data_IF_747826459200
#
_entry.id   IF_747826459200
#
_cell.length_a   1.000
_cell.length_b   1.000
_cell.length_c   1.000
_cell.angle_alpha   90.00
_cell.angle_beta   90.00
_cell.angle_gamma   90.00
#
_symmetry.space_group_name_H-M   'P 1'
#
loop_
_entity.id
_entity.type
_entity.pdbx_description
1 polymer ?
#
# COMPACT_ATOMS: atom_id res chain seq x y z
N UNK A 1 39.99 -58.87 58.59
CA UNK A 1 40.13 -57.70 59.89
C UNK A 1 41.02 -56.85 59.21
N UNK A 2 40.33 -55.23 58.87
CA UNK A 2 41.16 -53.82 59.08
C UNK A 2 42.78 -54.04 58.49
N UNK A 3 42.58 -53.10 57.61
CA UNK A 3 42.81 -51.39 57.18
C UNK A 3 44.11 -51.11 57.29
N UNK A 4 44.92 -50.63 56.43
CA UNK A 4 45.42 -49.23 55.55
C UNK A 4 46.34 -48.66 55.92
N UNK A 5 47.72 -48.71 54.81
CA UNK A 5 48.41 -47.35 55.02
C UNK A 5 47.91 -46.50 53.43
N UNK A 6 47.86 -45.34 53.43
CA UNK A 6 48.17 -44.09 52.28
C UNK A 6 49.48 -44.06 52.19
N UNK A 7 49.57 -43.33 50.50
CA UNK A 7 49.80 -42.07 50.49
C UNK A 7 50.24 -42.06 48.91
N UNK A 8 51.04 -40.95 47.83
CA UNK A 8 49.88 -39.21 47.86
C UNK A 8 50.56 -39.42 46.40
N UNK A 9 50.08 -38.13 45.79
CA UNK A 9 50.37 -37.95 44.43
C UNK A 9 48.96 -37.71 43.26
N UNK A 10 48.10 -37.12 43.42
CA UNK A 10 48.53 -35.46 42.37
C UNK A 10 49.07 -35.46 40.83
N UNK A 11 48.05 -35.24 39.97
CA UNK A 11 47.77 -34.36 39.69
C UNK A 11 46.91 -34.08 38.37
N UNK A 12 45.23 -34.04 38.37
CA UNK A 12 44.88 -32.60 37.71
C UNK A 12 44.42 -33.42 36.07
N UNK A 13 42.46 -32.40 35.92
CA UNK A 13 42.38 -32.70 34.47
C UNK A 13 41.85 -33.34 33.64
N UNK A 14 40.83 -33.21 33.30
CA UNK A 14 39.82 -31.53 32.60
C UNK A 14 38.53 -32.27 33.42
N UNK A 15 37.57 -31.34 33.41
CA UNK A 15 35.85 -31.21 33.54
C UNK A 15 35.39 -31.90 31.79
N UNK A 16 34.67 -32.14 32.28
CA UNK A 16 32.62 -31.73 30.29
C UNK A 16 31.88 -32.27 31.46
N UNK A 17 31.31 -30.72 32.11
CA UNK A 17 30.14 -30.69 32.36
C UNK A 17 28.97 -29.99 31.40
N UNK A 18 28.92 -31.03 30.36
CA UNK A 18 27.73 -30.70 29.39
C UNK A 18 26.22 -30.18 30.36
N UNK A 19 26.14 -28.80 30.41
CA UNK A 19 25.16 -28.43 30.63
C UNK A 19 24.22 -28.55 29.56
N UNK A 20 23.21 -29.34 28.98
CA UNK A 20 22.23 -29.10 28.37
C UNK A 20 20.86 -28.06 29.33
N UNK A 21 21.46 -26.74 28.79
CA UNK A 21 20.03 -25.91 28.95
C UNK A 21 19.43 -26.27 27.90
N UNK A 22 18.13 -26.74 28.21
CA UNK A 22 16.99 -27.09 27.38
C UNK A 22 16.30 -25.98 27.49
N UNK A 23 16.34 -25.12 26.51
CA UNK A 23 15.95 -23.77 25.94
C UNK A 23 14.95 -23.91 25.56
N UNK A 24 13.66 -24.55 25.98
CA UNK A 24 12.36 -24.51 25.30
C UNK A 24 11.77 -22.86 24.75
N UNK A 25 12.70 -22.39 23.71
CA UNK A 25 12.01 -21.57 23.05
C UNK A 25 10.51 -21.85 22.92
N UNK A 26 9.57 -21.32 23.87
CA UNK A 26 7.77 -21.37 23.69
C UNK A 26 8.49 -20.00 22.95
N UNK A 27 8.42 -20.24 21.72
CA UNK A 27 8.29 -19.05 20.86
C UNK A 27 6.52 -18.87 20.77
N UNK A 28 6.56 -18.10 21.84
CA UNK A 28 5.26 -17.56 22.02
C UNK A 28 5.12 -16.35 21.00
N UNK A 29 4.05 -16.64 19.83
CA UNK A 29 3.87 -16.05 18.37
C UNK A 29 2.41 -15.02 19.83
N UNK A 30 3.43 -14.05 20.01
CA UNK A 30 3.04 -12.90 21.02
C UNK A 30 2.85 -12.00 19.67
N UNK A 31 2.09 -11.42 19.03
CA UNK A 31 0.79 -10.65 19.48
C UNK A 31 -0.19 -10.99 17.91
N UNK A 32 -1.22 -11.02 18.49
CA UNK A 32 -2.28 -10.53 16.78
C UNK A 32 -1.59 -8.80 17.15
N UNK A 33 -1.18 -9.24 15.61
CA UNK A 33 -0.99 -7.77 14.94
C UNK A 33 -2.08 -7.27 14.53
N UNK A 34 -2.38 -6.35 15.69
CA UNK A 34 -4.09 -6.46 15.71
C UNK A 34 -4.45 -5.83 14.50
N UNK A 35 -6.54 -6.93 14.96
CA UNK A 35 -7.17 -7.09 13.73
C UNK A 35 -8.07 -5.52 13.86
N UNK A 36 -8.39 -5.40 12.58
CA UNK A 36 -9.72 -4.26 12.31
C UNK A 36 -11.13 -5.39 11.96
N UNK A 37 -11.99 -5.16 12.26
CA UNK A 37 -13.12 -5.87 12.28
C UNK A 37 -14.11 -5.21 10.83
N UNK A 38 -14.42 -5.39 9.89
CA UNK A 38 -14.99 -4.63 8.79
C UNK A 38 -16.88 -5.17 9.22
N UNK A 39 -17.56 -3.95 9.25
CA UNK A 39 -18.91 -4.69 9.47
C UNK A 39 -19.70 -4.63 8.02
N UNK A 40 -18.86 -4.45 7.25
CA UNK A 40 -19.23 -4.56 5.73
C UNK A 40 -19.41 -5.92 5.15
N UNK A 41 -20.48 -5.65 4.51
CA UNK A 41 -21.03 -7.13 3.68
C UNK A 41 -19.64 -7.53 2.74
N UNK A 42 -18.96 -8.42 2.47
CA UNK A 42 -18.31 -9.21 1.81
C UNK A 42 -19.12 -9.08 0.22
N UNK A 43 -18.33 -8.33 -1.24
CA UNK A 43 -19.47 -8.52 -2.04
C UNK A 43 -20.03 -7.13 -2.20
N UNK A 44 -20.00 -6.51 -1.03
CA UNK A 44 -21.03 -5.31 -1.30
C UNK A 44 -20.08 -4.28 -1.85
N UNK A 45 -20.64 -3.23 -3.11
CA UNK A 45 -20.09 -2.28 -3.63
C UNK A 45 -19.60 -1.85 -3.10
N UNK A 46 -18.13 -0.84 -3.82
CA UNK A 46 -17.62 0.05 -3.31
C UNK A 46 -17.20 0.93 -4.10
N UNK A 47 -16.95 2.46 -4.06
CA UNK A 47 -17.01 3.49 -5.56
C UNK A 47 -16.19 4.79 -4.80
N UNK A 48 -15.20 4.40 -4.90
CA UNK A 48 -13.77 5.70 -4.72
C UNK A 48 -14.51 6.67 -5.62
N UNK A 49 -14.98 7.73 -5.65
CA UNK A 49 -15.34 8.91 -6.51
C UNK A 49 -14.05 10.06 -5.91
N UNK A 50 -13.10 9.97 -7.51
CA UNK A 50 -12.07 10.93 -7.18
C UNK A 50 -12.83 12.72 -7.41
N UNK A 51 -12.26 13.63 -6.41
CA UNK A 51 -12.18 14.86 -6.66
C UNK A 51 -10.72 15.84 -6.69
N UNK A 52 -10.76 16.45 -7.46
CA UNK A 52 -9.49 17.00 -7.98
C UNK A 52 -8.01 15.93 -8.41
N UNK A 53 -8.44 15.15 -8.90
CA UNK A 53 -7.30 14.20 -8.88
C UNK A 53 -6.06 14.61 -10.06
N UNK A 54 -5.17 14.39 -9.24
CA UNK A 54 -3.81 14.86 -10.10
C UNK A 54 -2.42 14.10 -10.13
N UNK A 55 -2.08 13.77 -10.73
CA UNK A 55 -0.63 13.11 -10.87
C UNK A 55 0.18 13.90 -11.30
N UNK A 56 1.34 14.22 -10.57
CA UNK A 56 2.65 15.35 -10.59
C UNK A 56 4.25 14.36 -10.97
N UNK A 57 4.36 14.51 -12.03
CA UNK A 57 6.02 14.04 -11.79
C UNK A 57 6.49 14.89 -10.62
N UNK A 58 7.47 14.46 -9.87
CA UNK A 58 7.82 15.34 -8.79
C UNK A 58 9.30 15.79 -9.63
N UNK A 59 10.27 15.59 -10.40
CA UNK A 59 11.82 15.43 -10.77
C UNK A 59 11.00 16.95 -12.36
N UNK A 60 10.08 16.50 -12.63
CA UNK A 60 9.87 17.11 -13.80
C UNK A 60 8.75 18.72 -13.57
N UNK A 61 8.38 18.59 -12.81
CA UNK A 61 6.89 19.20 -12.20
C UNK A 61 6.09 19.20 -13.37
N UNK A 62 5.77 18.12 -13.69
CA UNK A 62 4.53 18.04 -14.70
C UNK A 62 3.17 17.58 -14.05
N UNK A 63 2.14 18.02 -14.02
CA UNK A 63 1.15 17.54 -13.57
C UNK A 63 0.14 17.11 -14.78
N UNK A 64 -0.53 15.81 -14.76
CA UNK A 64 -1.74 15.51 -15.40
C UNK A 64 -3.14 15.48 -14.50
N UNK A 65 -3.64 16.55 -14.41
CA UNK A 65 -5.30 16.54 -13.89
C UNK A 65 -6.02 16.03 -14.89
N UNK A 66 -6.96 15.37 -13.86
CA UNK A 66 -8.15 14.32 -14.41
C UNK A 66 -9.68 15.16 -14.15
N UNK A 67 -10.25 14.99 -15.01
CA UNK A 67 -12.13 15.52 -14.45
C UNK A 67 -12.14 14.69 -13.71
N UNK A 68 -12.41 13.44 -14.66
CA UNK A 68 -12.68 11.74 -13.20
C UNK A 68 -11.76 11.05 -13.63
N UNK A 69 -11.56 10.10 -12.13
CA UNK A 69 -11.15 9.73 -11.59
C UNK A 69 -11.43 8.50 -10.44
N UNK A 70 -12.02 7.64 -11.14
CA UNK A 70 -12.92 6.42 -10.07
C UNK A 70 -12.54 5.61 -9.78
N UNK A 71 -11.87 4.48 -9.21
CA UNK A 71 -11.81 3.45 -9.06
C UNK A 71 -12.83 2.51 -8.27
N UNK A 72 -13.15 1.87 -8.73
CA UNK A 72 -14.60 0.97 -8.29
C UNK A 72 -14.32 -0.49 -8.30
N UNK A 73 -15.24 -1.30 -7.26
CA UNK A 73 -15.22 -2.75 -6.86
C UNK A 73 -16.09 -3.54 -5.97
N UNK A 74 -15.73 -3.95 -5.64
CA UNK A 74 -16.37 -4.66 -4.10
C UNK A 74 -15.85 -5.13 -2.73
N UNK A 75 -16.24 -5.01 -1.76
CA UNK A 75 -15.02 -4.96 -0.27
C UNK A 75 -14.68 -6.45 -0.43
N UNK A 76 -13.71 -7.69 -0.14
CA UNK A 76 -13.04 -8.32 -0.37
C UNK A 76 -13.37 -9.15 0.93
N UNK A 77 -13.42 -8.64 1.95
CA UNK A 77 -12.92 -9.25 3.58
C UNK A 77 -14.56 -9.68 3.59
N UNK A 78 -14.97 -10.41 4.71
CA UNK A 78 -16.10 -10.84 4.86
C UNK A 78 -16.94 -10.15 6.21
N UNK A 79 -17.73 -10.12 6.46
CA UNK A 79 -18.51 -9.41 7.53
C UNK A 79 -18.05 -9.93 9.00
N UNK A 80 -17.87 -8.87 9.87
CA UNK A 80 -17.41 -9.94 11.02
C UNK A 80 -16.13 -10.41 11.41
N UNK A 81 -15.64 -10.61 10.61
CA UNK A 81 -14.09 -11.34 10.39
C UNK A 81 -12.90 -10.26 10.96
N UNK A 82 -11.93 -10.59 11.24
CA UNK A 82 -10.97 -9.90 11.43
C UNK A 82 -10.01 -9.98 10.85
N UNK A 83 -9.39 -8.65 9.72
CA UNK A 83 -8.61 -8.77 8.81
C UNK A 83 -7.44 -8.43 9.44
N UNK A 84 -6.08 -9.25 9.15
CA UNK A 84 -4.62 -8.07 9.40
C UNK A 84 -4.51 -6.96 8.32
N UNK A 85 -3.76 -6.08 9.24
CA UNK A 85 -2.97 -4.86 8.58
C UNK A 85 -2.54 -5.26 7.88
N UNK A 86 -2.67 -4.39 6.11
CA UNK A 86 -1.86 -5.08 4.77
C UNK A 86 -2.85 -5.74 3.86
N UNK A 87 -3.78 -7.01 4.61
CA UNK A 87 -4.60 -7.09 3.67
C UNK A 87 -5.64 -6.29 2.99
N UNK A 88 -5.88 -6.82 1.53
CA UNK A 88 -7.02 -6.00 1.35
C UNK A 88 -8.68 -6.27 1.21
N UNK A 89 -9.18 -4.54 1.52
CA UNK A 89 -10.10 -4.90 2.10
C UNK A 89 -11.66 -4.79 1.00
N UNK A 90 -11.15 -4.47 0.09
CA UNK A 90 -11.50 -4.45 -1.04
C UNK A 90 -10.29 -4.36 -2.33
N UNK A 91 -11.12 -4.90 -3.53
CA UNK A 91 -10.64 -5.07 -4.41
C UNK A 91 -11.10 -3.67 -5.93
N UNK A 92 -10.58 -3.66 -6.35
CA UNK A 92 -10.95 -2.14 -7.45
C UNK A 92 -10.57 -2.80 -8.35
N UNK A 93 -11.55 -3.74 -9.29
CA UNK A 93 -11.44 -4.14 -11.02
C UNK A 93 -11.43 -3.09 -11.43
N UNK A 94 -11.99 -1.89 -11.53
CA UNK A 94 -12.65 -1.24 -12.41
C UNK A 94 -12.31 0.33 -12.10
N UNK A 95 -11.24 1.14 -12.87
CA UNK A 95 -11.06 2.28 -13.28
C UNK A 95 -11.53 3.48 -14.06
N UNK A 96 -12.37 4.21 -13.63
CA UNK A 96 -12.94 5.08 -14.80
C UNK A 96 -12.18 6.64 -14.99
N UNK A 97 -11.53 7.27 -15.72
CA UNK A 97 -11.28 8.18 -16.10
C UNK A 97 -11.44 9.10 -17.01
N UNK A 98 -11.66 10.38 -17.14
CA UNK A 98 -11.81 11.34 -17.94
C UNK A 98 -11.34 12.35 -17.84
N UNK A 99 -11.04 13.20 -19.08
CA UNK A 99 -10.65 14.47 -19.01
C UNK A 99 -9.28 14.87 -18.45
N UNK A 100 -8.42 13.63 -18.64
CA UNK A 100 -7.17 13.72 -18.22
C UNK A 100 -6.15 14.68 -19.18
N UNK A 101 -5.81 15.68 -18.58
CA UNK A 101 -4.47 16.70 -19.27
C UNK A 101 -3.60 16.82 -18.70
N UNK A 102 -2.37 17.50 -19.37
CA UNK A 102 -1.33 18.22 -19.21
C UNK A 102 -0.74 19.43 -19.99
N UNK A 103 -0.79 20.76 -19.24
CA UNK A 103 -0.65 21.75 -19.63
C UNK A 103 -0.07 21.84 -21.45
N UNK A 104 0.96 21.08 -21.24
CA UNK A 104 2.16 20.98 -22.28
C UNK A 104 1.86 20.01 -23.27
N UNK A 105 1.60 18.61 -22.62
CA UNK A 105 0.99 17.51 -23.60
C UNK A 105 -0.01 17.84 -24.16
N UNK A 106 -1.06 18.61 -23.79
CA UNK A 106 -3.08 18.53 -24.04
C UNK A 106 -3.55 17.27 -23.01
N UNK A 107 -4.00 16.97 -24.46
CA UNK A 107 -5.02 15.44 -23.87
C UNK A 107 -4.55 14.59 -23.60
N UNK A 108 -4.80 13.53 -22.09
CA UNK A 108 -3.33 12.64 -21.79
C UNK A 108 -4.45 11.31 -21.40
N UNK A 109 -5.49 10.69 -22.25
CA UNK A 109 -5.52 9.63 -21.76
C UNK A 109 -5.14 8.47 -20.92
N UNK A 110 -5.92 8.38 -19.61
CA UNK A 110 -5.02 7.22 -18.58
C UNK A 110 -5.77 6.65 -18.06
N UNK A 111 -5.36 4.76 -18.65
CA UNK A 111 -5.85 3.58 -18.42
C UNK A 111 -5.40 2.83 -17.20
N UNK A 112 -6.44 2.25 -16.37
CA UNK A 112 -5.51 1.59 -15.33
C UNK A 112 -6.01 -0.02 -16.06
N UNK A 113 -5.44 -0.86 -16.32
CA UNK A 113 -5.28 -2.29 -16.31
C UNK A 113 -5.40 -2.89 -15.90
N UNK A 114 -5.16 -2.88 -14.57
CA UNK A 114 -4.76 -3.93 -13.54
C UNK A 114 -5.87 -3.61 -12.09
N UNK A 115 -6.48 -4.70 -11.52
CA UNK A 115 -6.85 -4.65 -11.01
C UNK A 115 -6.37 -4.36 -9.19
N UNK A 116 -7.20 -3.13 -8.55
CA UNK A 116 -5.99 -2.71 -7.65
C UNK A 116 -6.28 -2.87 -5.76
N UNK A 117 -6.03 -3.16 -4.92
CA UNK A 117 -6.41 -3.42 -3.51
C UNK A 117 -6.67 -1.98 -3.03
N UNK A 118 -7.73 -2.17 -1.86
CA UNK A 118 -7.60 -1.08 -1.08
C UNK A 118 -7.23 -1.29 0.38
N UNK A 119 -6.13 -1.14 0.94
CA UNK A 119 -5.60 -1.87 1.86
C UNK A 119 -5.68 -0.61 3.61
N UNK A 120 -6.05 -1.57 4.60
CA UNK A 120 -5.52 -0.80 6.00
C UNK A 120 -4.33 -0.60 6.32
N UNK A 121 -3.76 -0.01 7.13
CA UNK A 121 -2.02 -0.44 6.44
C UNK A 121 -1.25 -0.57 8.21
N UNK A 122 -1.98 -0.32 8.86
CA UNK A 122 -1.74 -0.32 10.35
C UNK A 122 -2.72 0.47 11.49
N UNK A 123 -3.15 1.11 12.62
CA UNK A 123 -4.00 1.29 13.46
C UNK A 123 -4.03 2.55 13.46
N UNK A 124 -5.50 3.37 13.17
CA UNK A 124 -5.82 4.43 13.40
C UNK A 124 -5.75 5.40 14.90
N UNK A 125 -5.68 6.46 14.37
CA UNK A 125 -5.56 7.93 15.40
C UNK A 125 -6.85 7.99 15.25
N UNK A 126 -7.51 8.38 16.33
CA UNK A 126 -9.06 8.27 16.30
C UNK A 126 -10.13 7.43 15.22
N UNK A 127 -10.42 8.31 14.34
CA UNK A 127 -11.28 7.62 12.77
C UNK A 127 -10.25 7.74 11.98
N UNK A 128 -8.80 8.05 11.54
CA UNK A 128 -7.97 8.31 10.66
C UNK A 128 -7.00 7.18 10.42
N UNK A 129 -7.16 6.38 9.71
CA UNK A 129 -6.36 5.34 9.05
C UNK A 129 -5.53 4.75 8.33
N UNK A 130 -4.16 4.42 8.62
CA UNK A 130 -3.11 4.66 7.54
C UNK A 130 -3.61 3.51 6.30
N UNK A 131 -3.81 4.06 5.21
CA UNK A 131 -4.27 3.22 4.22
C UNK A 131 -3.41 3.38 3.26
N UNK A 132 -3.93 2.35 1.89
CA UNK A 132 -3.08 3.03 0.63
C UNK A 132 -3.83 1.99 -0.77
N UNK A 133 -3.89 2.50 -1.97
CA UNK A 133 -3.94 1.49 -2.95
C UNK A 133 -2.99 1.02 -3.58
N UNK A 134 -3.13 -0.34 -3.77
CA UNK A 134 -2.13 -1.45 -3.91
C UNK A 134 -1.93 -1.69 -5.40
N UNK A 135 -1.18 -2.11 -5.82
CA UNK A 135 -0.77 -3.14 -7.21
C UNK A 135 -1.76 -1.67 -8.35
N UNK A 136 -1.19 -0.70 -8.18
CA UNK A 136 -1.59 0.47 -9.30
C UNK A 136 -0.48 0.87 -10.21
N UNK A 137 -1.33 0.33 -11.77
CA UNK A 137 -1.15 0.71 -12.87
C UNK A 137 -1.44 1.53 -13.88
N UNK A 138 -1.01 2.74 -14.05
CA UNK A 138 -1.62 3.66 -15.10
C UNK A 138 -0.94 3.56 -16.01
N UNK A 139 -1.31 3.51 -17.77
CA UNK A 139 -0.92 3.60 -18.77
C UNK A 139 -1.41 5.23 -19.11
N UNK A 140 -0.83 5.75 -19.59
CA UNK A 140 -0.69 6.94 -19.83
C UNK A 140 -0.41 7.40 -21.34
N UNK A 141 -1.54 7.94 -21.99
CA UNK A 141 -0.64 8.80 -23.11
C UNK A 141 -0.83 10.01 -23.59
N UNK A 142 0.10 11.27 -23.78
CA UNK A 142 -0.31 12.27 -23.74
C UNK A 142 0.52 13.17 -25.23
N UNK A 143 -0.32 13.71 -26.13
CA UNK A 143 0.36 14.09 -27.09
C UNK A 143 1.47 13.57 -27.87
N UNK A 144 1.34 11.95 -27.87
CA UNK A 144 2.13 11.28 -28.73
C UNK A 144 4.01 11.00 -27.23
N UNK A 145 3.81 10.89 -26.15
CA UNK A 145 4.27 10.45 -24.99
C UNK A 145 3.44 9.89 -24.45
N UNK A 146 4.37 8.09 -24.47
CA UNK A 146 3.35 7.01 -23.83
C UNK A 146 4.42 6.60 -22.91
N UNK A 147 3.53 6.37 -21.59
CA UNK A 147 4.92 5.50 -20.62
C UNK A 147 3.48 5.24 -19.46
N UNK A 148 4.26 4.44 -18.42
CA UNK A 148 3.49 3.92 -17.21
C UNK A 148 3.53 4.41 -15.91
N UNK A 149 2.95 4.75 -15.40
CA UNK A 149 2.94 4.77 -13.74
C UNK A 149 2.64 3.37 -13.02
N UNK A 150 3.29 3.07 -11.90
CA UNK A 150 2.86 1.86 -11.37
C UNK A 150 3.64 1.55 -9.79
N UNK A 151 2.92 1.28 -9.20
CA UNK A 151 3.33 1.28 -7.64
C UNK A 151 2.30 0.67 -6.76
N UNK A 152 2.71 1.85 -5.58
CA UNK A 152 1.09 2.25 -4.37
C UNK A 152 1.01 3.60 -4.28
N UNK A 153 -0.62 4.01 -4.09
CA UNK A 153 -0.88 5.46 -3.57
C UNK A 153 -0.81 5.31 -1.92
N UNK A 154 -0.22 5.82 -1.34
CA UNK A 154 0.17 5.28 0.21
C UNK A 154 -0.90 6.82 0.46
N UNK A 155 -1.31 6.87 1.39
CA UNK A 155 -2.41 7.74 2.49
C UNK A 155 -2.96 7.80 3.75
N UNK A 156 -4.38 8.18 3.39
CA UNK A 156 -4.87 7.84 4.80
C UNK A 156 -6.56 7.85 4.98
N UNK A 157 -7.05 6.68 5.37
CA UNK A 157 -8.41 6.62 5.50
C UNK A 157 -8.81 7.26 6.05
N UNK A 158 -10.01 8.52 6.01
CA UNK A 158 -11.27 9.17 7.29
C UNK A 158 -11.95 8.16 7.09
N UNK A 159 -12.86 7.20 8.66
CA UNK A 159 -13.84 6.15 8.25
C UNK A 159 -15.26 8.08 8.54
N UNK A 160 -15.01 8.58 9.44
CA UNK A 160 -16.36 9.10 9.91
C UNK A 160 -16.80 8.67 10.60
N UNK A 161 -16.89 7.78 11.80
CA UNK A 161 -17.85 6.67 12.39
C UNK A 161 -18.71 8.10 13.11
N UNK A 162 -18.62 9.55 13.11
CA UNK A 162 -19.44 10.11 13.70
C UNK A 162 -20.66 11.12 12.46
N UNK A 163 -20.16 10.60 11.51
CA UNK A 163 -21.19 11.09 10.39
C UNK A 163 -21.29 9.90 9.10
N UNK A 164 -22.48 9.14 8.69
CA UNK A 164 -22.23 8.74 7.70
C UNK A 164 -21.86 8.68 6.03
N UNK A 165 -21.55 9.97 6.11
CA UNK A 165 -21.19 10.55 4.94
C UNK A 165 -19.60 10.61 4.82
N UNK A 166 -18.75 10.65 5.04
CA UNK A 166 -17.23 10.88 5.30
C UNK A 166 -16.16 9.84 5.18
N UNK A 167 -16.27 8.60 4.12
CA UNK A 167 -15.14 8.10 4.01
C UNK A 167 -14.41 8.64 3.17
N UNK A 168 -13.19 8.95 3.30
CA UNK A 168 -12.16 9.59 2.67
C UNK A 168 -10.71 9.25 2.47
N UNK A 169 -10.81 8.94 1.30
CA UNK A 169 -9.47 8.59 1.00
C UNK A 169 -8.47 9.74 0.45
N UNK A 170 -7.14 10.15 1.19
CA UNK A 170 -6.67 11.13 0.75
C UNK A 170 -5.01 10.76 0.45
N UNK A 171 -4.62 10.87 -0.41
CA UNK A 171 -3.19 10.62 -0.22
C UNK A 171 -1.75 11.26 0.72
N UNK A 172 -0.66 10.91 0.71
CA UNK A 172 0.60 11.75 1.06
C UNK A 172 0.77 12.93 0.36
N UNK A 173 1.13 13.76 0.94
CA UNK A 173 1.65 14.82 0.16
C UNK A 173 3.43 14.30 -0.24
N UNK A 174 3.71 14.70 -1.46
CA UNK A 174 5.21 14.30 -1.83
C UNK A 174 4.93 12.99 -2.85
N UNK A 175 6.29 12.51 -2.53
CA UNK A 175 6.04 10.66 -3.36
C UNK A 175 5.03 9.90 -3.04
N UNK A 176 3.94 9.71 -3.28
CA UNK A 176 3.45 8.34 -3.11
C UNK A 176 3.32 6.91 -2.89
N UNK A 177 4.52 6.46 -3.65
CA UNK A 177 4.53 5.11 -3.75
C UNK A 177 4.46 4.67 -5.19
N UNK A 178 3.98 5.64 -5.99
CA UNK A 178 3.74 5.29 -7.32
C UNK A 178 5.52 5.99 -8.43
N UNK A 179 5.95 5.34 -9.25
CA UNK A 179 6.97 5.70 -9.93
C UNK A 179 6.72 5.25 -11.46
N UNK A 180 7.51 5.99 -12.63
CA UNK A 180 7.31 5.84 -13.74
C UNK A 180 8.05 4.55 -13.47
N UNK A 181 7.54 3.58 -14.70
CA UNK A 181 7.76 2.29 -14.88
C UNK A 181 8.94 2.48 -15.86
N UNK A 182 10.33 1.41 -15.66
CA UNK A 182 11.38 1.31 -16.39
C UNK A 182 11.23 0.38 -17.61
N UNK A 183 9.80 -0.15 -17.50
CA UNK A 183 9.42 -1.25 -18.53
C UNK A 183 7.19 -1.56 -18.60
N UNK A 184 7.59 -0.58 -20.08
CA UNK A 184 8.10 -0.33 -21.47
C UNK A 184 8.27 1.03 -20.88
N UNK A 185 9.93 1.43 -20.74
CA UNK A 185 10.23 3.12 -20.19
C UNK A 185 9.30 3.82 -21.55
N UNK A 186 9.60 5.31 -21.03
CA UNK A 186 8.83 6.14 -21.59
C UNK A 186 9.12 6.09 -23.15
N UNK A 187 8.32 6.49 -23.48
CA UNK A 187 8.52 6.53 -25.17
C UNK A 187 7.58 7.54 -26.40
N UNK A 188 8.50 8.26 -26.55
CA UNK A 188 8.29 9.41 -27.86
C UNK A 188 8.44 10.91 -27.65
N UNK A 189 8.27 11.60 -28.80
CA UNK A 189 9.42 12.46 -28.68
C UNK A 189 8.69 14.19 -27.56
N UNK A 190 7.68 13.91 -27.16
CA UNK A 190 7.13 14.55 -26.23
C UNK A 190 7.50 14.16 -25.07
N UNK A 191 7.82 12.84 -24.64
CA UNK A 191 8.11 12.78 -23.59
C UNK A 191 9.23 13.50 -22.86
N UNK A 192 10.15 13.89 -23.92
CA UNK A 192 11.46 14.79 -23.68
C UNK A 192 11.23 15.83 -23.16
N UNK A 193 10.20 16.23 -24.03
CA UNK A 193 9.41 18.02 -24.05
C UNK A 193 9.08 17.97 -22.43
N UNK A 194 8.35 16.88 -22.25
CA UNK A 194 7.84 16.79 -20.36
C UNK A 194 8.61 16.46 -19.64
N UNK A 195 9.92 15.98 -19.92
CA UNK A 195 11.01 14.98 -19.03
C UNK A 195 10.48 14.00 -17.99
N UNK A 196 9.61 13.29 -18.70
CA UNK A 196 9.53 12.18 -18.13
C UNK A 196 10.58 10.66 -18.39
N UNK A 197 10.56 10.32 -17.09
CA UNK A 197 11.75 9.73 -17.16
C UNK A 197 11.45 8.42 -16.62
N UNK A 198 12.23 7.43 -16.86
CA UNK A 198 12.07 5.86 -16.09
C UNK A 198 12.44 5.83 -14.47
N UNK A 199 11.71 5.56 -13.67
CA UNK A 199 11.76 5.89 -11.62
C UNK A 199 11.49 7.37 -11.49
N UNK A 200 10.90 8.00 -12.18
CA UNK A 200 10.21 9.51 -11.80
C UNK A 200 9.28 9.17 -10.68
N UNK A 201 9.46 10.11 -9.33
CA UNK A 201 8.43 9.61 -8.24
C UNK A 201 6.69 10.55 -8.28
N UNK A 202 6.19 10.09 -8.74
CA UNK A 202 5.11 10.70 -8.57
C UNK A 202 4.43 10.90 -7.09
N UNK A 203 3.96 12.36 -7.00
CA UNK A 203 2.64 12.33 -6.17
C UNK A 203 1.43 12.54 -7.03
N UNK A 204 0.33 12.31 -5.43
CA UNK A 204 -1.15 11.92 -5.88
C UNK A 204 -1.57 13.82 -5.05
N UNK A 205 -2.13 14.21 -5.80
CA UNK A 205 -3.27 15.17 -5.47
C UNK A 205 -4.45 14.76 -5.39
N UNK A 206 -5.59 15.32 -4.73
CA UNK A 206 -6.63 15.82 -4.58
C UNK A 206 -7.15 14.59 -3.67
N UNK A 207 -8.31 13.53 -3.63
CA UNK A 207 -8.84 12.61 -2.47
C UNK A 207 -9.86 11.49 -3.25
N UNK A 208 -10.20 10.74 -2.25
CA UNK A 208 -11.10 9.87 -2.86
C UNK A 208 -12.43 9.67 -1.66
N UNK A 209 -13.91 9.72 -2.50
CA UNK A 209 -14.80 9.52 -1.42
C UNK A 209 -15.76 8.36 -1.76
N UNK A 210 -15.59 7.23 -0.85
CA UNK A 210 -16.20 5.98 -0.71
C UNK A 210 -17.69 6.48 -0.81
N UNK A 211 -18.13 6.26 -2.04
CA UNK A 211 -20.07 6.32 -2.07
C UNK A 211 -20.72 4.87 -2.08
N UNK A 212 -19.98 4.03 -2.00
CA UNK A 212 -20.40 2.96 -1.75
C UNK A 212 -21.03 2.45 -0.72
N UNK A 213 -20.59 0.92 -0.15
CA UNK A 213 -20.86 0.07 0.84
C UNK A 213 -19.52 0.70 1.78
N UNK A 214 -20.06 0.78 3.18
CA UNK A 214 -19.11 1.76 4.11
C UNK A 214 -17.82 0.85 4.36
N UNK A 215 -17.02 1.00 4.13
CA UNK A 215 -15.51 0.15 5.14
C UNK A 215 -15.34 0.35 6.39
#
# INVERSE_FOLDING_TARGET
MTVVRQRSGRVATTAAATVVALVALLAATISPTWAWVTTAPAGGPVNFVGTNIKFTDIQANQTFSCTTFSPSGTVSVPAGTNAAYGASVANLTTVTSSGCANPIGGGCPILAPTTWGFVLTGPPTGDVWPARFTNVKLVVACGGCSFTMEGVINGRFDRGVASPTYQRFTPVTGPSGLVVSASPAPSGFVCTVLDIQAGDDIEVGGYWTNTGTPI
#
